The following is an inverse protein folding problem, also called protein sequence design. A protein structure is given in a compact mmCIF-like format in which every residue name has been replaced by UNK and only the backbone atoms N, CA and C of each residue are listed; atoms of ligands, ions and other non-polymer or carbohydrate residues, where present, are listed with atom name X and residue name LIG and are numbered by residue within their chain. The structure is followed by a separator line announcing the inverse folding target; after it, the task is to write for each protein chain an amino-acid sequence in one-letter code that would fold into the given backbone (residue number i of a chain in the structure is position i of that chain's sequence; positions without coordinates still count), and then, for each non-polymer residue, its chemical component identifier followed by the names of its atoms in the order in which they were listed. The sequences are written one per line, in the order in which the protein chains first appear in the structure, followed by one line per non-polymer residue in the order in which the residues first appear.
data_IF_176674394998
#
_entry.id   IF_176674394998
#
_cell.length_a   1.000
_cell.length_b   1.000
_cell.length_c   1.000
_cell.angle_alpha   90.00
_cell.angle_beta   90.00
_cell.angle_gamma   90.00
#
_symmetry.space_group_name_H-M   'P 1'
#
loop_
_entity.id
_entity.type
_entity.pdbx_description
1 polymer ?
#
# COMPACT_ATOMS: atom_id res chain seq x y z
N UNK A 1 30.75 -14.22 5.18
CA UNK A 1 31.83 -13.70 4.34
C UNK A 1 31.34 -14.35 3.17
N UNK A 2 31.04 -14.09 2.02
CA UNK A 2 30.75 -14.78 0.95
C UNK A 2 31.76 -14.51 -0.28
N UNK A 3 32.79 -13.70 -0.17
CA UNK A 3 34.37 -13.55 -0.37
C UNK A 3 34.78 -14.51 -0.87
N UNK A 4 34.75 -15.33 -2.40
CA UNK A 4 35.45 -16.41 -2.95
C UNK A 4 35.24 -17.90 -3.11
N UNK A 5 33.61 -17.65 -2.46
CA UNK A 5 32.85 -18.81 -2.29
C UNK A 5 31.87 -19.05 -3.55
N UNK A 6 31.19 -20.04 -3.59
CA UNK A 6 30.29 -20.68 -4.55
C UNK A 6 29.00 -20.12 -4.16
N UNK A 7 27.99 -19.36 -4.94
CA UNK A 7 26.81 -19.71 -3.94
C UNK A 7 25.61 -19.11 -4.90
N UNK A 8 24.14 -18.92 -4.54
CA UNK A 8 23.35 -19.25 -5.53
C UNK A 8 22.70 -17.79 -4.83
N UNK A 9 22.19 -17.29 -5.99
CA UNK A 9 21.14 -16.28 -5.41
C UNK A 9 19.41 -16.78 -6.12
N UNK A 10 18.64 -16.53 -4.98
CA UNK A 10 17.20 -16.91 -5.16
C UNK A 10 16.33 -15.63 -5.42
N UNK A 11 15.88 -15.81 -5.76
CA UNK A 11 14.81 -14.21 -6.01
C UNK A 11 13.63 -14.92 -6.74
N UNK A 12 12.16 -13.74 -6.31
CA UNK A 12 10.76 -14.54 -7.04
C UNK A 12 10.63 -13.50 -8.29
N UNK A 13 11.41 -13.58 -8.63
CA UNK A 13 11.69 -12.34 -10.50
C UNK A 13 12.20 -13.27 -11.35
N UNK A 14 11.37 -13.60 -11.94
CA UNK A 14 11.51 -14.54 -13.14
C UNK A 14 12.61 -13.92 -14.50
N UNK A 15 12.29 -12.54 -14.53
CA UNK A 15 12.73 -11.85 -15.28
C UNK A 15 14.69 -11.91 -15.45
N UNK A 16 15.02 -11.99 -13.48
CA UNK A 16 16.41 -12.22 -13.44
C UNK A 16 17.23 -13.11 -13.73
N UNK A 17 16.86 -14.78 -13.76
CA UNK A 17 17.62 -15.97 -14.03
C UNK A 17 18.03 -16.05 -15.14
N UNK A 18 17.47 -15.03 -16.63
CA UNK A 18 17.99 -15.56 -17.68
C UNK A 18 18.90 -14.11 -17.69
N UNK A 19 19.02 -13.06 -16.87
CA UNK A 19 19.69 -11.94 -17.02
C UNK A 19 21.16 -11.70 -17.80
N UNK A 20 21.59 -12.98 -17.34
CA UNK A 20 23.38 -13.30 -17.76
C UNK A 20 23.35 -14.38 -19.01
N UNK A 21 21.87 -14.55 -19.77
CA UNK A 21 22.23 -15.02 -20.69
C UNK A 21 21.57 -14.38 -21.84
N UNK A 22 21.09 -13.38 -21.75
CA UNK A 22 20.65 -12.16 -22.60
C UNK A 22 21.66 -11.44 -23.08
N UNK A 23 21.22 -11.30 -24.52
CA UNK A 23 22.29 -9.91 -25.46
C UNK A 23 21.92 -8.63 -24.29
N UNK A 24 23.29 -7.68 -24.01
CA UNK A 24 23.44 -6.78 -23.41
C UNK A 24 23.08 -5.46 -23.73
N UNK A 25 22.58 -6.08 -25.21
CA UNK A 25 21.48 -4.66 -26.37
C UNK A 25 20.60 -4.50 -25.62
N UNK A 26 19.84 -5.40 -25.16
CA UNK A 26 18.25 -5.47 -24.79
C UNK A 26 17.94 -4.76 -22.94
N UNK A 27 19.35 -4.63 -22.65
CA UNK A 27 19.49 -4.39 -21.35
C UNK A 27 19.34 -2.58 -21.66
N UNK A 28 19.08 -2.02 -20.36
CA UNK A 28 19.40 -0.17 -20.25
C UNK A 28 20.79 -0.32 -19.53
N UNK A 29 21.01 0.52 -19.97
CA UNK A 29 22.59 1.47 -19.06
C UNK A 29 22.65 1.08 -17.81
N UNK A 30 21.44 1.69 -17.28
CA UNK A 30 21.13 1.34 -15.57
C UNK A 30 20.79 -0.42 -15.23
N UNK A 31 20.16 -1.01 -16.33
CA UNK A 31 20.12 -2.40 -16.20
C UNK A 31 21.82 -2.83 -16.05
N UNK A 32 21.97 -2.89 -16.82
CA UNK A 32 23.49 -3.11 -16.99
C UNK A 32 24.40 -2.83 -15.88
N UNK A 33 24.91 -1.79 -15.28
CA UNK A 33 25.54 -1.56 -14.13
C UNK A 33 25.10 -2.34 -13.10
N UNK A 34 24.11 -2.63 -13.05
CA UNK A 34 23.60 -3.22 -11.51
C UNK A 34 23.72 -4.82 -12.12
N UNK A 35 23.70 -5.59 -12.89
CA UNK A 35 24.28 -6.81 -13.70
C UNK A 35 25.43 -6.84 -13.00
N UNK A 36 26.65 -6.08 -13.83
CA UNK A 36 27.85 -5.63 -13.78
C UNK A 36 28.39 -5.83 -11.61
N UNK A 37 27.47 -5.09 -11.54
CA UNK A 37 27.71 -5.48 -9.62
C UNK A 37 27.32 -6.90 -9.26
N UNK A 38 26.20 -6.98 -9.46
CA UNK A 38 26.01 -8.64 -9.34
C UNK A 38 26.29 -9.63 -9.47
N UNK A 39 27.93 -9.46 -11.31
CA UNK A 39 28.09 -10.85 -11.34
C UNK A 39 29.27 -10.53 -11.13
N UNK A 40 29.98 -9.58 -10.38
CA UNK A 40 31.27 -9.70 -9.18
C UNK A 40 31.23 -10.91 -7.94
N UNK A 41 29.70 -11.03 -7.80
CA UNK A 41 29.62 -11.84 -6.49
C UNK A 41 29.11 -13.30 -7.38
N UNK A 42 27.74 -13.16 -7.94
CA UNK A 42 27.41 -14.45 -8.74
C UNK A 42 26.70 -14.04 -9.91
N UNK A 43 26.69 -14.75 -11.00
CA UNK A 43 25.89 -14.86 -11.75
C UNK A 43 24.89 -16.50 -12.09
N UNK A 44 24.88 -17.67 -10.65
CA UNK A 44 23.79 -18.38 -10.67
C UNK A 44 22.73 -17.47 -10.07
N UNK A 45 21.71 -17.14 -10.66
CA UNK A 45 20.48 -16.88 -10.42
C UNK A 45 18.98 -17.72 -10.44
N UNK A 46 18.48 -18.32 -9.40
CA UNK A 46 17.48 -19.17 -9.55
C UNK A 46 16.01 -18.86 -8.67
N UNK A 47 15.03 -18.72 -9.59
CA UNK A 47 13.58 -18.42 -9.50
C UNK A 47 13.29 -19.37 -8.03
N UNK A 48 12.55 -18.77 -6.92
CA UNK A 48 11.81 -19.33 -6.15
C UNK A 48 10.40 -18.77 -6.12
N UNK A 49 9.34 -19.43 -5.52
CA UNK A 49 7.97 -18.52 -5.79
C UNK A 49 8.44 -17.99 -4.64
N UNK A 50 7.30 -16.66 -5.06
CA UNK A 50 6.86 -15.28 -4.12
C UNK A 50 6.50 -16.56 -2.49
N UNK A 51 5.58 -17.18 -2.50
CA UNK A 51 5.14 -18.00 -1.46
C UNK A 51 5.81 -18.60 -0.81
N UNK A 52 7.42 -18.64 -1.65
CA UNK A 52 8.61 -19.41 -0.46
C UNK A 52 9.66 -18.24 -0.52
N UNK A 53 9.25 -17.30 -0.81
CA UNK A 53 10.44 -16.14 -0.52
C UNK A 53 10.21 -15.61 0.47
N UNK A 54 9.51 -15.86 1.70
CA UNK A 54 9.21 -15.34 2.97
C UNK A 54 9.93 -14.22 3.39
N UNK A 55 11.09 -15.15 3.66
CA UNK A 55 11.93 -13.83 4.90
C UNK A 55 12.62 -12.94 3.90
N UNK A 56 13.17 -12.97 2.95
CA UNK A 56 12.95 -11.55 1.74
C UNK A 56 11.91 -10.63 1.37
N UNK A 57 10.64 -11.42 1.43
CA UNK A 57 9.94 -10.41 1.54
C UNK A 57 9.30 -9.69 2.27
N UNK A 58 9.36 -11.10 3.40
CA UNK A 58 8.91 -9.87 4.83
C UNK A 58 10.39 -8.45 5.01
N UNK A 59 11.80 -8.87 4.71
CA UNK A 59 12.51 -8.42 5.23
C UNK A 59 12.43 -6.80 4.07
N UNK A 60 12.21 -7.28 2.62
CA UNK A 60 11.49 -6.13 1.64
C UNK A 60 10.33 -5.55 2.65
N UNK A 61 9.80 -5.64 3.55
CA UNK A 61 8.81 -4.61 3.35
C UNK A 61 8.83 -3.79 5.18
N UNK A 62 10.03 -4.04 5.71
CA UNK A 62 10.38 -3.49 7.05
C UNK A 62 9.90 -1.75 6.73
N UNK A 63 9.94 -1.46 6.05
CA UNK A 63 9.67 0.62 6.01
C UNK A 63 7.92 0.62 5.86
N UNK A 64 7.01 -0.65 5.95
CA UNK A 64 6.66 -0.51 6.13
C UNK A 64 5.61 -0.60 7.58
N UNK A 65 6.54 -1.10 8.30
CA UNK A 65 6.16 -1.81 9.91
C UNK A 65 6.60 -0.78 10.47
N UNK A 66 7.09 0.65 10.27
CA UNK A 66 6.84 1.47 11.02
C UNK A 66 5.03 2.12 10.82
N UNK A 67 4.28 1.63 11.69
CA UNK A 67 2.98 1.74 11.58
C UNK A 67 3.32 4.20 12.24
N UNK A 68 3.29 4.30 10.96
CA UNK A 68 3.35 5.64 10.59
C UNK A 68 1.72 5.29 10.67
N UNK A 69 0.97 5.49 12.08
CA UNK A 69 -0.17 6.27 12.34
C UNK A 69 0.49 7.19 12.55
N UNK A 70 0.26 8.04 11.30
CA UNK A 70 -0.53 9.19 10.84
C UNK A 70 -1.77 8.97 11.45
N UNK A 71 -1.72 9.30 12.81
CA UNK A 71 -3.04 9.07 13.77
C UNK A 71 -3.99 9.99 12.61
N UNK A 72 -5.11 9.05 12.20
CA UNK A 72 -6.35 10.06 11.75
C UNK A 72 -7.11 10.70 13.10
N UNK A 73 -6.78 11.78 13.24
CA UNK A 73 -7.33 12.58 14.26
C UNK A 73 -8.91 12.72 13.70
N UNK A 74 -10.05 11.27 14.57
CA UNK A 74 -11.19 12.15 13.81
C UNK A 74 -12.37 13.50 14.20
N UNK A 75 -11.40 14.27 15.15
CA UNK A 75 -11.72 15.87 15.22
C UNK A 75 -11.31 16.44 13.98
N UNK A 76 -10.42 15.96 13.71
CA UNK A 76 -9.86 17.18 12.41
C UNK A 76 -10.85 16.88 10.97
N UNK A 77 -10.69 15.35 10.85
CA UNK A 77 -12.13 15.12 10.00
C UNK A 77 -13.51 15.84 10.41
N UNK A 78 -13.79 15.68 11.47
CA UNK A 78 -15.48 16.14 12.02
C UNK A 78 -15.30 18.16 11.11
N UNK A 79 -14.30 18.53 11.75
CA UNK A 79 -13.93 20.06 11.68
C UNK A 79 -14.26 20.14 10.05
N UNK A 80 -13.20 19.14 9.04
CA UNK A 80 -13.32 19.78 7.74
C UNK A 80 -14.89 19.12 7.08
N UNK A 81 -15.24 18.53 7.61
CA UNK A 81 -16.88 18.01 7.44
C UNK A 81 -17.51 19.29 6.99
N UNK A 82 -17.34 19.89 8.30
CA UNK A 82 -18.39 20.99 8.61
C UNK A 82 -18.28 22.27 7.45
N UNK A 83 -16.72 22.18 6.98
CA UNK A 83 -16.03 23.55 5.77
C UNK A 83 -16.21 22.83 4.35
N UNK A 84 -16.63 21.51 4.35
CA UNK A 84 -16.61 20.55 2.74
C UNK A 84 -17.99 20.93 1.86
N UNK A 85 -17.67 21.58 1.06
CA UNK A 85 -18.41 21.89 -0.31
C UNK A 85 -19.06 20.61 -1.12
N UNK A 86 -18.23 20.00 -0.79
CA UNK A 86 -19.08 18.24 -1.73
C UNK A 86 -20.40 18.13 -0.53
N UNK A 87 -19.78 17.57 0.55
CA UNK A 87 -20.97 17.34 1.85
C UNK A 87 -22.09 18.31 2.00
N UNK A 88 -21.88 19.40 1.69
CA UNK A 88 -23.54 20.26 1.31
C UNK A 88 -24.00 19.82 0.12
N UNK A 89 -23.29 19.60 -0.53
CA UNK A 89 -24.24 19.36 -2.00
C UNK A 89 -24.72 17.65 -1.91
N UNK A 90 -24.30 16.90 -0.82
CA UNK A 90 -24.69 15.69 -0.55
C UNK A 90 -25.68 15.65 0.35
N UNK A 91 -25.83 16.80 0.99
CA UNK A 91 -26.93 16.83 2.34
C UNK A 91 -28.67 16.92 1.26
N UNK A 92 -28.15 17.88 0.18
CA UNK A 92 -28.91 18.16 -0.63
C UNK A 92 -29.20 16.98 -1.43
N UNK A 93 -28.81 16.21 -1.44
CA UNK A 93 -29.13 14.99 -2.83
C UNK A 93 -29.70 13.83 -1.86
N UNK A 94 -30.37 12.93 -3.09
CA UNK A 94 -31.16 11.71 -2.72
C UNK A 94 -30.17 10.69 -1.52
N UNK A 95 -29.13 10.67 -0.85
CA UNK A 95 -27.94 10.35 -0.09
C UNK A 95 -28.86 10.72 1.47
N UNK A 96 -28.46 9.18 2.44
CA UNK A 96 -28.93 9.34 3.66
C UNK A 96 -27.88 9.51 4.38
N UNK A 97 -27.26 10.78 4.68
CA UNK A 97 -26.09 11.25 5.48
C UNK A 97 -26.72 11.90 6.87
N UNK A 98 -26.67 11.20 8.09
CA UNK A 98 -26.75 11.50 9.00
C UNK A 98 -25.95 12.31 10.44
N UNK A 99 -25.83 12.98 11.16
CA UNK A 99 -24.18 12.75 11.98
C UNK A 99 -24.59 11.96 13.30
N UNK A 100 -23.76 10.49 13.28
CA UNK A 100 -23.79 9.75 13.77
C UNK A 100 -22.74 9.68 15.05
N UNK A 101 -22.68 9.46 16.45
CA UNK A 101 -21.41 9.59 17.17
C UNK A 101 -21.05 8.58 17.82
N UNK A 102 -19.66 8.92 17.97
CA UNK A 102 -18.71 7.54 17.86
C UNK A 102 -17.65 7.65 19.43
N UNK A 103 -18.54 6.83 20.25
CA UNK A 103 -18.51 6.90 22.06
C UNK A 103 -16.50 6.64 22.20
N UNK A 104 -16.11 5.59 21.11
CA UNK A 104 -14.81 5.84 21.72
C UNK A 104 -14.08 7.25 21.47
N UNK A 105 -13.93 7.49 20.65
CA UNK A 105 -13.33 9.18 20.70
C UNK A 105 -13.87 10.26 20.79
N UNK A 106 -15.04 10.03 21.32
CA UNK A 106 -16.20 11.33 21.52
C UNK A 106 -16.68 11.99 20.33
N UNK A 107 -16.88 11.67 19.58
CA UNK A 107 -16.69 12.72 17.72
C UNK A 107 -18.04 12.43 17.40
N UNK A 108 -18.79 13.25 17.02
CA UNK A 108 -19.65 13.61 15.63
C UNK A 108 -19.12 13.64 14.42
N UNK A 109 -19.63 12.54 13.31
CA UNK A 109 -19.31 12.83 12.04
C UNK A 109 -20.42 12.91 11.13
N UNK A 110 -20.33 13.08 10.20
CA UNK A 110 -21.35 12.92 9.28
C UNK A 110 -20.92 11.50 8.32
N UNK A 111 -21.83 10.99 8.69
CA UNK A 111 -22.14 9.09 7.76
C UNK A 111 -23.05 8.96 6.81
N UNK A 112 -22.99 8.46 5.91
CA UNK A 112 -23.80 7.27 4.84
C UNK A 112 -24.66 6.39 6.10
N UNK A 113 -26.03 6.78 6.67
CA UNK A 113 -26.51 5.70 6.55
C UNK A 113 -27.14 4.70 5.82
N UNK A 114 -27.64 4.70 4.83
CA UNK A 114 -28.13 3.83 3.66
C UNK A 114 -28.25 2.85 3.97
N UNK A 115 -27.34 2.02 4.90
CA UNK A 115 -27.12 0.78 5.24
C UNK A 115 -26.91 0.52 6.53
N UNK A 116 -26.95 -0.78 7.44
CA UNK A 116 -27.43 -0.81 8.62
C UNK A 116 -26.03 -0.78 9.15
N UNK A 117 -24.59 -0.36 8.38
CA UNK A 117 -23.31 0.45 9.38
C UNK A 117 -23.02 1.59 8.96
N UNK A 118 -23.20 2.81 9.73
CA UNK A 118 -23.01 3.57 9.47
C UNK A 118 -21.48 3.61 8.79
N UNK A 119 -21.22 4.58 7.51
CA UNK A 119 -19.73 4.74 6.91
C UNK A 119 -19.55 6.09 7.02
N UNK A 120 -18.54 6.47 7.75
CA UNK A 120 -18.16 8.13 7.80
C UNK A 120 -17.66 8.61 6.40
N UNK A 121 -18.08 9.74 5.65
CA UNK A 121 -17.72 10.59 5.32
C UNK A 121 -16.57 11.19 4.93
N UNK A 122 -15.90 10.65 3.81
CA UNK A 122 -14.13 11.28 4.69
C UNK A 122 -13.94 12.64 2.94
N UNK A 123 -14.18 14.12 3.82
CA UNK A 123 -13.30 15.25 2.99
C UNK A 123 -12.31 14.58 2.20
N UNK A 124 -12.21 15.07 1.05
CA UNK A 124 -11.13 15.29 -0.07
C UNK A 124 -9.55 15.53 0.61
N UNK A 125 -9.31 15.89 1.38
CA UNK A 125 -7.63 16.53 1.91
C UNK A 125 -7.62 15.24 2.39
N UNK A 126 -8.28 14.25 3.10
CA UNK A 126 -7.97 12.97 3.74
C UNK A 126 -8.33 11.57 2.96
N UNK A 127 -8.88 11.94 2.18
CA UNK A 127 -8.91 10.91 1.41
C UNK A 127 -7.73 9.78 0.71
N UNK A 128 -6.35 11.08 0.39
CA UNK A 128 -4.95 9.85 0.10
C UNK A 128 -4.25 9.26 1.67
N UNK A 129 -4.55 10.02 2.63
CA UNK A 129 -4.22 9.46 3.76
C UNK A 129 -4.85 8.17 4.11
N UNK A 130 -5.94 8.06 4.32
CA UNK A 130 -6.72 6.77 4.41
C UNK A 130 -6.71 5.60 3.61
N UNK A 131 -6.26 6.28 1.98
CA UNK A 131 -5.83 5.49 1.12
C UNK A 131 -4.64 4.94 1.75
N UNK A 132 -3.62 5.96 1.57
CA UNK A 132 -1.84 5.18 2.41
C UNK A 132 -2.21 4.67 3.40
N UNK A 133 -2.52 4.59 4.32
CA UNK A 133 -3.10 4.21 5.89
C UNK A 133 -3.32 2.32 5.62
N UNK A 134 -4.61 2.41 4.22
CA UNK A 134 -5.05 0.93 4.53
C UNK A 134 -3.80 0.30 3.19
N UNK A 135 -3.54 0.94 2.34
CA UNK A 135 -2.25 0.44 1.45
C UNK A 135 -1.38 -0.06 1.45
N UNK A 136 -0.35 0.42 2.62
CA UNK A 136 0.54 0.51 3.28
C UNK A 136 0.69 -0.84 3.86
N UNK A 137 -0.38 -1.31 4.66
CA UNK A 137 -0.23 -2.19 5.41
C UNK A 137 0.10 -3.74 5.17
N UNK A 138 -0.75 -4.03 3.67
CA UNK A 138 0.17 -4.71 2.81
C UNK A 138 0.07 -4.87 1.39
N UNK A 139 0.43 -3.93 1.24
CA UNK A 139 0.62 -3.60 -0.70
C UNK A 139 -0.59 -4.02 -1.23
N UNK A 140 -1.77 -4.19 -1.47
CA UNK A 140 -2.82 -4.88 -1.72
C UNK A 140 -2.83 -4.40 -3.02
N UNK A 141 -3.20 -5.31 -3.89
CA UNK A 141 -4.06 -5.10 -5.56
C UNK A 141 -5.12 -3.95 -5.39
N UNK A 142 -5.15 -2.87 -6.64
CA UNK A 142 -6.28 -1.99 -6.71
C UNK A 142 -7.76 -2.95 -5.89
N UNK A 143 -8.02 -3.79 -6.04
CA UNK A 143 -9.52 -4.68 -5.88
C UNK A 143 -9.09 -5.04 -4.78
N UNK A 144 -8.46 -5.45 -3.71
CA UNK A 144 -8.43 -5.82 -2.71
C UNK A 144 -7.89 -4.44 -1.63
N UNK A 145 -7.80 -3.85 -1.81
CA UNK A 145 -7.41 -1.70 -1.23
C UNK A 145 -9.15 -1.20 -1.35
N UNK A 146 -9.44 -1.30 -2.58
CA UNK A 146 -10.95 -0.54 -2.63
C UNK A 146 -11.98 -2.32 -1.86
N UNK A 147 -11.76 -3.26 -1.79
CA UNK A 147 -12.71 -3.92 -1.27
C UNK A 147 -12.24 -3.71 0.42
N UNK A 148 -10.74 -3.27 1.10
CA UNK A 148 -10.95 -3.12 2.07
C UNK A 148 -11.26 -1.66 2.94
N UNK A 149 -11.18 -0.47 2.14
CA UNK A 149 -11.59 0.44 2.10
C UNK A 149 -13.56 0.62 2.30
N UNK A 150 -13.60 -0.03 1.48
CA UNK A 150 -15.42 -0.08 1.56
C UNK A 150 -15.90 -1.66 2.09
N UNK A 151 -15.03 -2.35 3.07
CA UNK A 151 -15.60 -3.51 4.12
C UNK A 151 -16.51 -2.70 4.71
N UNK A 152 -17.24 -2.90 5.39
CA UNK A 152 -18.32 -2.75 6.19
C UNK A 152 -17.90 -3.43 7.86
#
# INVERSE_FOLDING_TARGET
MLEGRKFSIYTDRRHLTDAFKQKPDKCSPRQLRHLDLISQFSTDIRHVKGTENIVADALSRIEIHAISNKILNFHEISLSQLHDSELQKLLTSNIIIEKHYFPLEDVTLYCDVSTNSPRPYIPKSFRSTIFENIHNLSHPGIRATRKLITKR
#
